data_IF_704464643417
#
_entry.id   IF_704464643417
#
_cell.length_a   1.000
_cell.length_b   1.000
_cell.length_c   1.000
_cell.angle_alpha   90.00
_cell.angle_beta   90.00
_cell.angle_gamma   90.00
#
_symmetry.space_group_name_H-M   'P 1'
#
loop_
_entity.id
_entity.type
_entity.pdbx_description
1 polymer ?
#
# COMPACT_ATOMS: atom_id res chain seq x y z
N UNK A 1 -15.06 2.63 14.21
CA UNK A 1 -13.89 1.32 14.55
C UNK A 1 -15.22 0.47 14.98
N UNK A 2 -16.04 0.16 16.08
CA UNK A 2 -16.63 -0.50 16.45
C UNK A 2 -17.30 -1.68 16.00
N UNK A 3 -18.13 -0.49 15.32
CA UNK A 3 -18.98 -1.04 13.57
C UNK A 3 -18.63 -1.98 12.76
N UNK A 4 -17.15 -1.51 12.33
CA UNK A 4 -16.26 -2.14 11.12
C UNK A 4 -15.72 -3.40 11.41
N UNK A 5 -15.14 -3.57 12.97
CA UNK A 5 -14.44 -4.79 13.50
C UNK A 5 -15.93 -5.65 13.66
N UNK A 6 -17.15 -5.24 14.11
CA UNK A 6 -18.25 -6.59 14.49
C UNK A 6 -19.15 -6.97 13.07
N UNK A 7 -18.10 -6.15 12.07
CA UNK A 7 -18.83 -6.84 10.50
C UNK A 7 -17.58 -8.36 10.12
N UNK A 8 -16.71 -8.09 10.71
CA UNK A 8 -15.55 -9.12 10.82
C UNK A 8 -15.92 -11.01 10.91
N UNK A 9 -16.41 -10.99 12.07
CA UNK A 9 -16.97 -12.48 12.27
C UNK A 9 -18.14 -12.75 11.35
N UNK A 10 -18.73 -11.61 11.15
CA UNK A 10 -19.87 -12.21 9.68
C UNK A 10 -19.49 -12.35 8.64
N UNK A 11 -18.77 -11.55 8.24
CA UNK A 11 -17.53 -11.91 7.01
C UNK A 11 -17.45 -13.42 6.77
N UNK A 12 -16.71 -13.86 8.14
CA UNK A 12 -15.90 -14.79 8.09
C UNK A 12 -16.83 -16.29 8.31
N UNK A 13 -17.70 -15.86 8.81
CA UNK A 13 -18.97 -17.03 8.79
C UNK A 13 -19.34 -16.88 7.59
N UNK A 14 -19.78 -16.15 6.76
CA UNK A 14 -20.48 -15.82 5.11
C UNK A 14 -19.30 -16.99 4.17
N UNK A 15 -18.21 -16.82 4.66
CA UNK A 15 -17.15 -17.00 3.69
C UNK A 15 -17.34 -18.79 4.21
N UNK A 16 -16.56 -19.13 4.95
CA UNK A 16 -17.03 -20.48 5.69
C UNK A 16 -18.60 -21.32 5.59
N UNK A 17 -19.87 -20.38 5.03
CA UNK A 17 -20.83 -20.99 5.11
C UNK A 17 -20.91 -21.17 3.50
N UNK A 18 -20.27 -20.60 2.60
CA UNK A 18 -20.49 -20.53 1.31
C UNK A 18 -20.00 -22.51 0.75
N UNK A 19 -19.01 -22.61 1.50
CA UNK A 19 -18.44 -23.90 1.01
C UNK A 19 -18.98 -25.22 1.14
N UNK A 20 -19.69 -24.77 3.26
CA UNK A 20 -20.46 -25.64 3.41
C UNK A 20 -21.63 -25.89 2.59
N UNK A 21 -22.64 -24.73 2.47
CA UNK A 21 -23.73 -24.99 1.73
C UNK A 21 -24.25 -25.65 0.47
N UNK A 22 -22.49 -25.35 -0.46
CA UNK A 22 -22.13 -25.88 -1.75
C UNK A 22 -22.44 -27.64 -1.70
N UNK A 23 -21.59 -28.05 -0.45
CA UNK A 23 -21.80 -29.43 0.10
C UNK A 23 -22.75 -30.33 -0.25
N UNK A 24 -23.77 -29.35 0.69
CA UNK A 24 -25.14 -29.69 0.85
C UNK A 24 -25.77 -30.00 -0.03
N UNK A 25 -25.74 -28.73 -0.93
CA UNK A 25 -26.79 -28.57 -2.41
C UNK A 25 -26.56 -29.70 -2.96
N UNK A 26 -25.12 -30.05 -3.13
CA UNK A 26 -24.55 -30.86 -4.17
C UNK A 26 -25.75 -32.76 -3.43
N UNK A 27 -24.45 -32.80 -2.04
CA UNK A 27 -24.81 -33.92 -1.87
C UNK A 27 -26.27 -34.22 -1.14
N UNK A 28 -27.11 -33.37 -0.68
CA UNK A 28 -28.45 -33.81 -0.24
C UNK A 28 -29.83 -33.16 -1.33
N UNK A 29 -29.22 -32.49 -2.18
CA UNK A 29 -30.48 -31.79 -3.22
C UNK A 29 -29.94 -32.40 -4.70
N UNK A 30 -28.97 -31.78 -5.51
CA UNK A 30 -28.67 -32.46 -6.28
C UNK A 30 -28.53 -33.50 -6.93
N UNK A 31 -27.61 -34.86 -6.18
CA UNK A 31 -27.70 -35.98 -6.23
C UNK A 31 -28.95 -36.26 -6.35
N UNK A 32 -30.01 -36.44 -5.32
CA UNK A 32 -31.07 -37.16 -5.03
C UNK A 32 -32.21 -36.29 -5.84
N UNK A 33 -31.81 -35.60 -6.25
CA UNK A 33 -33.08 -35.15 -7.51
C UNK A 33 -34.01 -34.10 -7.13
N UNK A 34 -33.64 -33.82 -5.49
CA UNK A 34 -34.47 -32.48 -4.60
C UNK A 34 -34.68 -31.18 -5.50
N UNK A 35 -35.78 -30.64 -6.55
CA UNK A 35 -35.41 -29.36 -7.07
C UNK A 35 -36.08 -28.17 -5.41
N UNK A 36 -37.29 -28.69 -5.11
CA UNK A 36 -38.08 -27.49 -3.89
C UNK A 36 -36.84 -27.80 -2.87
N UNK A 37 -36.27 -28.49 -2.46
CA UNK A 37 -34.74 -28.36 -1.26
C UNK A 37 -33.51 -27.49 -2.09
N UNK A 38 -33.27 -27.58 -3.35
CA UNK A 38 -32.60 -27.34 -4.20
C UNK A 38 -32.76 -25.68 -4.26
N UNK A 39 -33.75 -25.61 -4.42
CA UNK A 39 -34.30 -24.05 -4.63
C UNK A 39 -34.46 -22.89 -3.11
N UNK A 40 -34.69 -23.52 -1.99
CA UNK A 40 -34.04 -23.00 -0.53
C UNK A 40 -33.05 -22.92 -0.29
N UNK A 41 -32.00 -24.06 -0.79
CA UNK A 41 -30.62 -23.85 -0.24
C UNK A 41 -29.55 -22.98 -1.17
N UNK A 42 -30.47 -22.78 -2.50
CA UNK A 42 -30.08 -21.39 -3.40
C UNK A 42 -30.19 -20.39 -2.73
N UNK A 43 -31.47 -20.40 -2.35
CA UNK A 43 -31.99 -19.04 -1.80
C UNK A 43 -31.44 -18.83 -0.53
N UNK A 44 -30.84 -19.59 0.32
CA UNK A 44 -30.29 -19.22 1.49
C UNK A 44 -28.37 -18.93 1.08
N UNK A 45 -28.28 -19.73 0.29
CA UNK A 45 -26.63 -19.31 -0.36
C UNK A 45 -26.28 -18.28 -1.06
N UNK A 46 -27.57 -17.28 -1.70
CA UNK A 46 -27.45 -15.77 -2.16
C UNK A 46 -27.58 -15.14 -0.81
N UNK A 47 -28.46 -15.45 -0.02
CA UNK A 47 -28.50 -14.54 1.50
C UNK A 47 -26.95 -14.78 1.84
N UNK A 48 -26.54 -15.85 2.32
CA UNK A 48 -25.05 -16.06 2.75
C UNK A 48 -24.17 -14.80 1.82
N UNK A 49 -23.87 -15.08 0.46
CA UNK A 49 -23.45 -13.66 -0.43
C UNK A 49 -23.61 -12.59 -0.19
N UNK A 50 -24.89 -12.43 -0.17
CA UNK A 50 -25.20 -10.89 -0.05
C UNK A 50 -24.67 -10.07 1.74
N UNK A 51 -25.10 -11.03 2.78
CA UNK A 51 -24.74 -11.18 3.89
C UNK A 51 -23.14 -10.81 4.46
N UNK A 52 -22.29 -11.84 3.39
CA UNK A 52 -21.15 -11.57 3.38
C UNK A 52 -20.38 -10.29 2.45
N UNK A 53 -20.76 -10.07 1.22
CA UNK A 53 -20.62 -8.58 0.61
C UNK A 53 -20.88 -7.48 1.64
N UNK A 54 -22.11 -7.11 2.01
CA UNK A 54 -22.48 -6.38 2.62
C UNK A 54 -21.50 -6.04 4.13
N UNK A 55 -20.86 -7.30 4.36
CA UNK A 55 -19.96 -7.50 5.89
C UNK A 55 -19.04 -6.45 5.31
N UNK A 56 -18.40 -7.41 4.43
CA UNK A 56 -16.90 -6.65 4.03
C UNK A 56 -16.91 -5.01 3.06
N UNK A 57 -18.77 -5.06 2.86
CA UNK A 57 -18.61 -3.44 1.77
C UNK A 57 -18.49 -2.48 3.53
N UNK A 58 -18.73 -2.88 4.67
CA UNK A 58 -19.43 -2.23 5.57
C UNK A 58 -17.90 -2.00 6.30
N UNK A 59 -17.37 -3.18 6.62
CA UNK A 59 -16.46 -3.05 6.99
C UNK A 59 -15.05 -2.47 6.01
N UNK A 60 -14.60 -2.44 4.78
CA UNK A 60 -14.06 -1.68 4.19
C UNK A 60 -14.34 -0.34 3.89
N UNK A 61 -15.34 0.21 3.86
CA UNK A 61 -15.82 1.55 3.73
C UNK A 61 -15.30 2.12 5.21
N UNK A 62 -15.88 1.75 6.43
CA UNK A 62 -15.43 2.17 7.77
C UNK A 62 -14.14 2.52 7.98
N UNK A 63 -13.33 1.36 7.67
CA UNK A 63 -11.37 1.41 7.75
C UNK A 63 -10.86 2.08 6.64
N UNK A 64 -11.58 2.40 5.49
CA UNK A 64 -11.38 3.74 4.35
C UNK A 64 -11.78 5.35 5.39
N UNK A 65 -12.61 5.12 5.73
CA UNK A 65 -13.06 6.27 6.71
C UNK A 65 -11.95 6.84 7.37
N UNK A 66 -11.59 5.66 8.67
CA UNK A 66 -10.63 6.10 9.81
C UNK A 66 -9.49 6.20 9.21
N UNK A 67 -8.78 6.00 8.25
CA UNK A 67 -7.51 5.93 7.61
C UNK A 67 -7.54 7.21 7.00
N UNK A 68 -8.51 7.82 6.18
CA UNK A 68 -8.64 8.83 5.97
C UNK A 68 -8.73 10.04 7.16
N UNK A 69 -9.52 9.85 7.94
CA UNK A 69 -9.54 10.87 9.03
C UNK A 69 -8.24 10.72 9.82
N UNK A 70 -7.30 10.01 10.22
CA UNK A 70 -6.53 9.76 10.68
C UNK A 70 -5.12 10.78 9.85
N UNK A 71 -5.30 10.05 8.74
CA UNK A 71 -3.92 10.89 7.30
C UNK A 71 -4.68 12.49 7.67
N UNK A 72 -6.10 12.56 7.15
CA UNK A 72 -6.12 14.54 7.42
C UNK A 72 -5.81 14.92 8.69
N UNK A 73 -5.53 14.37 9.70
CA UNK A 73 -5.46 14.98 11.17
C UNK A 73 -3.95 15.14 11.07
N UNK A 74 -3.52 14.30 10.80
CA UNK A 74 -1.69 14.11 10.51
C UNK A 74 -1.13 14.82 9.44
N UNK A 75 -2.08 15.23 8.48
CA UNK A 75 -1.37 16.09 7.17
C UNK A 75 -1.61 17.69 7.89
N UNK A 76 -2.68 18.40 8.86
CA UNK A 76 -3.18 19.34 9.38
C UNK A 76 -2.24 19.52 10.42
N UNK A 77 -1.24 18.86 11.61
CA UNK A 77 -0.63 18.77 12.63
C UNK A 77 1.07 18.73 12.11
N UNK A 78 0.97 18.09 10.71
CA UNK A 78 2.07 18.13 9.72
C UNK A 78 2.65 19.15 9.15
N UNK A 79 1.36 20.03 8.77
CA UNK A 79 1.55 21.15 8.21
C UNK A 79 1.80 22.50 9.24
N UNK A 80 0.87 22.41 10.37
CA UNK A 80 1.03 23.02 11.46
C UNK A 80 2.42 23.17 12.31
N UNK A 81 3.32 22.05 12.14
CA UNK A 81 4.46 21.64 12.55
C UNK A 81 5.36 22.54 11.88
N UNK A 82 5.10 22.40 10.27
CA UNK A 82 6.05 23.13 9.35
C UNK A 82 6.30 24.35 9.25
N UNK A 83 5.33 25.19 9.74
CA UNK A 83 4.87 26.34 9.80
C UNK A 83 5.61 27.17 10.98
N UNK A 84 5.94 26.00 12.17
CA UNK A 84 6.61 26.56 13.20
C UNK A 84 8.02 26.78 12.92
N UNK A 85 8.49 26.45 11.99
CA UNK A 85 9.70 25.88 11.87
C UNK A 85 10.71 26.90 11.54
N UNK A 86 12.28 27.15 11.62
CA UNK A 86 12.49 28.39 12.04
C UNK A 86 13.40 28.42 9.81
N UNK A 87 13.34 29.31 10.09
CA UNK A 87 13.96 30.06 8.36
C UNK A 87 15.35 29.04 8.17
N UNK A 88 16.16 28.52 8.89
CA UNK A 88 17.18 28.13 8.76
C UNK A 88 16.86 26.06 8.13
N UNK A 89 16.02 26.12 8.52
CA UNK A 89 15.91 24.37 8.37
C UNK A 89 15.03 25.02 6.51
N UNK A 90 14.15 25.63 6.01
CA UNK A 90 13.90 26.14 4.81
C UNK A 90 15.26 26.42 3.87
N UNK A 91 15.99 27.06 4.23
CA UNK A 91 17.23 27.59 3.75
C UNK A 91 18.39 25.90 2.98
N UNK A 92 17.86 25.15 3.94
CA UNK A 92 19.09 24.06 4.16
C UNK A 92 17.71 22.60 3.62
N UNK A 93 16.72 22.73 3.01
CA UNK A 93 15.70 21.70 2.41
C UNK A 93 15.46 22.38 1.65
N UNK A 94 15.03 21.81 0.36
CA UNK A 94 14.26 22.03 -0.85
C UNK A 94 12.77 21.49 -0.45
N UNK A 95 12.10 23.09 -1.14
CA UNK A 95 10.29 22.99 -0.55
C UNK A 95 9.61 21.88 -1.48
N UNK A 96 10.37 21.11 -2.23
CA UNK A 96 9.91 20.34 -3.07
C UNK A 96 10.29 18.92 -2.38
N UNK A 97 11.15 18.89 -1.53
CA UNK A 97 11.05 17.70 -0.67
C UNK A 97 9.78 17.76 0.64
N UNK A 98 9.92 18.63 1.20
CA UNK A 98 9.15 19.02 2.14
C UNK A 98 7.33 19.31 1.48
N UNK A 99 7.19 18.95 0.10
CA UNK A 99 5.85 19.12 -0.51
C UNK A 99 5.63 17.37 -0.62
N UNK A 100 6.57 16.84 -1.10
CA UNK A 100 6.64 15.22 -1.07
C UNK A 100 6.25 14.77 -0.27
N UNK A 101 6.81 15.34 1.49
CA UNK A 101 6.21 14.88 2.95
C UNK A 101 4.93 14.60 3.17
N UNK A 102 3.97 16.11 2.45
CA UNK A 102 2.90 16.75 2.81
C UNK A 102 1.76 15.40 1.86
N UNK A 103 1.67 15.03 0.83
CA UNK A 103 1.84 14.79 -0.47
C UNK A 103 1.89 13.30 -0.42
N UNK A 104 3.26 12.76 -0.81
CA UNK A 104 3.37 11.21 -1.12
C UNK A 104 3.36 10.24 -0.23
N UNK A 105 4.12 11.18 0.45
CA UNK A 105 4.28 10.14 1.93
C UNK A 105 3.05 9.91 2.67
N UNK A 106 2.26 11.01 2.85
CA UNK A 106 0.85 11.28 3.32
C UNK A 106 -0.23 9.80 2.50
N UNK A 107 0.41 9.82 1.06
CA UNK A 107 -0.25 9.19 0.47
C UNK A 107 0.11 7.54 0.44
N UNK A 108 1.35 7.01 0.95
CA UNK A 108 1.56 5.82 1.34
C UNK A 108 0.83 5.26 2.06
N UNK A 109 1.18 6.38 3.21
CA UNK A 109 1.00 5.88 4.50
C UNK A 109 -0.79 5.56 4.65
N UNK A 110 -1.64 6.37 4.21
CA UNK A 110 -3.34 6.17 3.96
C UNK A 110 -3.41 4.20 3.13
N UNK A 111 -2.66 4.48 1.79
CA UNK A 111 -2.79 3.26 1.39
C UNK A 111 -2.21 2.18 2.00
N UNK A 112 -1.37 2.07 3.14
CA UNK A 112 -1.41 0.97 3.91
C UNK A 112 -2.19 0.98 5.20
N UNK A 113 -2.54 1.85 5.41
CA UNK A 113 -3.63 2.15 6.96
C UNK A 113 -5.25 1.71 6.20
N UNK A 114 -5.32 1.83 5.05
CA UNK A 114 -6.56 1.85 4.45
C UNK A 114 -6.89 0.29 3.82
N UNK A 115 -5.69 -0.15 3.22
CA UNK A 115 -5.31 -1.21 2.42
C UNK A 115 -4.48 -2.36 2.98
N UNK A 116 -3.81 -1.67 4.00
CA UNK A 116 -2.70 -3.27 4.39
C UNK A 116 -2.97 -3.77 5.33
N UNK A 117 -2.60 -2.91 6.62
CA UNK A 117 -2.59 -4.16 8.33
C UNK A 117 -3.60 -4.72 8.50
N UNK A 118 -4.81 -4.19 8.52
CA UNK A 118 -6.26 -4.85 9.02
C UNK A 118 -6.74 -5.71 7.88
N UNK A 119 -6.75 -5.63 6.50
CA UNK A 119 -7.11 -6.36 5.65
C UNK A 119 -6.34 -7.74 5.45
N UNK A 120 -4.40 -7.45 5.80
CA UNK A 120 -4.42 -8.89 5.93
C UNK A 120 -4.51 -9.70 6.82
N UNK A 121 -4.53 -9.41 7.99
CA UNK A 121 -5.09 -9.60 9.25
C UNK A 121 -6.85 -10.37 8.90
N UNK A 122 -7.37 -9.54 8.00
CA UNK A 122 -8.94 -9.89 7.96
C UNK A 122 -8.49 -11.52 7.09
N UNK A 123 -7.67 -11.42 5.87
CA UNK A 123 -7.63 -12.56 5.00
C UNK A 123 -6.61 -13.51 5.69
N UNK A 124 -5.72 -13.20 6.25
CA UNK A 124 -4.94 -14.16 7.32
C UNK A 124 -6.00 -15.51 8.25
N UNK A 125 -7.24 -14.36 8.98
CA UNK A 125 -7.83 -15.16 9.20
C UNK A 125 -9.19 -15.90 8.52
N UNK A 126 -9.07 -15.26 7.56
CA UNK A 126 -10.47 -16.28 6.91
C UNK A 126 -9.43 -17.27 6.17
N UNK A 127 -8.34 -17.05 5.93
CA UNK A 127 -7.64 -18.78 5.09
C UNK A 127 -7.48 -19.57 6.13
N UNK A 128 -6.88 -18.95 7.98
CA UNK A 128 -6.65 -19.81 8.79
C UNK A 128 -8.32 -20.92 8.83
N UNK A 129 -9.46 -20.05 9.14
CA UNK A 129 -10.42 -20.61 9.22
C UNK A 129 -10.90 -21.57 8.07
N UNK A 130 -10.81 -20.55 7.10
CA UNK A 130 -10.88 -22.25 5.55
C UNK A 130 -9.92 -23.42 5.57
N UNK A 131 -9.19 -23.48 6.25
CA UNK A 131 -7.75 -24.15 6.22
C UNK A 131 -8.64 -25.64 7.29
N UNK A 132 -9.01 -24.75 8.69
CA UNK A 132 -9.44 -25.65 9.68
C UNK A 132 -10.86 -26.64 8.70
N UNK A 133 -11.67 -25.97 8.15
CA UNK A 133 -12.80 -26.05 7.48
C UNK A 133 -12.20 -27.59 6.67
N UNK A 134 -11.44 -27.26 6.05
CA UNK A 134 -11.12 -28.50 5.01
C UNK A 134 -10.15 -29.62 5.70
N UNK A 135 -9.61 -29.06 6.92
CA UNK A 135 -9.22 -30.42 7.59
C UNK A 135 -10.20 -31.35 8.45
N UNK A 136 -11.34 -30.49 9.17
CA UNK A 136 -12.39 -30.92 9.63
C UNK A 136 -13.07 -31.90 8.08
N UNK A 137 -13.53 -31.32 7.02
CA UNK A 137 -13.95 -32.08 6.13
C UNK A 137 -13.15 -33.20 5.77
N UNK A 138 -11.85 -33.75 5.26
CA UNK A 138 -11.22 -34.70 4.80
C UNK A 138 -9.71 -33.69 5.15
N UNK A 139 -8.70 -34.53 6.30
CA UNK A 139 -7.40 -34.26 6.41
C UNK A 139 -6.73 -34.75 5.25
N UNK A 140 -7.14 -35.52 4.21
CA UNK A 140 -5.81 -36.67 3.09
C UNK A 140 -6.38 -35.81 2.14
N UNK A 141 -7.34 -35.22 1.79
CA UNK A 141 -7.32 -34.13 0.91
C UNK A 141 -6.48 -32.29 1.50
N UNK A 142 -6.70 -32.05 2.42
CA UNK A 142 -5.68 -31.31 2.82
C UNK A 142 -4.48 -31.06 2.75
N UNK A 143 -4.17 -32.38 3.16
CA UNK A 143 -2.62 -32.94 2.86
C UNK A 143 -2.17 -32.67 1.31
N UNK A 144 -3.18 -33.35 0.48
CA UNK A 144 -2.59 -33.28 -1.19
C UNK A 144 -2.75 -31.94 -1.31
N UNK A 145 -3.04 -30.91 -0.57
CA UNK A 145 -3.51 -29.00 -0.80
C UNK A 145 -1.77 -28.61 -0.10
N UNK A 146 -2.08 -28.96 0.82
CA UNK A 146 -0.41 -28.61 1.99
C UNK A 146 0.84 -29.43 1.51
N UNK A 147 0.74 -30.38 0.32
CA UNK A 147 1.81 -30.37 -0.34
C UNK A 147 2.29 -29.98 -1.87
N UNK A 148 1.38 -29.52 -2.01
CA UNK A 148 1.57 -28.12 -3.70
C UNK A 148 2.11 -27.09 -3.18
N UNK A 149 1.47 -26.63 -1.93
CA UNK A 149 2.35 -25.57 -1.25
C UNK A 149 3.80 -25.12 -1.43
N UNK A 150 4.61 -26.46 -1.05
CA UNK A 150 5.85 -25.90 -0.97
C UNK A 150 6.79 -25.59 -2.65
N UNK A 151 6.38 -26.06 -3.53
CA UNK A 151 6.72 -26.17 -5.17
C UNK A 151 6.13 -25.03 -5.38
N UNK A 152 4.86 -24.55 -5.11
CA UNK A 152 4.51 -22.34 -5.21
C UNK A 152 5.09 -21.90 -5.10
N UNK A 153 5.95 -22.29 -3.58
CA UNK A 153 6.32 -21.03 -2.97
C UNK A 153 7.59 -20.87 -3.67
N UNK A 154 8.57 -22.29 -3.36
CA UNK A 154 10.03 -22.00 -4.16
C UNK A 154 10.15 -21.66 -5.72
N UNK A 155 8.80 -22.41 -6.19
CA UNK A 155 9.31 -21.49 -8.07
C UNK A 155 9.02 -19.84 -7.86
N UNK A 156 7.80 -19.48 -7.36
CA UNK A 156 7.40 -18.09 -6.93
C UNK A 156 8.26 -17.29 -6.59
N UNK A 157 9.15 -17.90 -5.35
CA UNK A 157 10.22 -17.61 -5.04
C UNK A 157 11.63 -17.56 -5.83
N UNK A 158 11.71 -18.11 -7.14
CA UNK A 158 12.74 -17.83 -8.12
C UNK A 158 12.37 -17.00 -9.34
N UNK A 159 10.96 -17.27 -9.55
CA UNK A 159 10.79 -16.62 -10.57
C UNK A 159 10.64 -14.91 -10.30
N UNK A 160 10.69 -14.63 -8.95
CA UNK A 160 10.21 -13.39 -8.13
C UNK A 160 11.57 -12.75 -8.35
N UNK A 161 12.59 -13.76 -7.74
CA UNK A 161 14.21 -12.91 -7.51
C UNK A 161 14.52 -12.28 -8.86
N UNK A 162 14.19 -13.24 -10.22
CA UNK A 162 14.74 -13.16 -11.52
C UNK A 162 13.81 -11.92 -12.17
N UNK A 163 12.65 -11.56 -11.43
CA UNK A 163 11.88 -10.46 -12.46
C UNK A 163 12.24 -9.68 -11.64
N UNK A 164 12.66 -9.34 -10.48
CA UNK A 164 13.17 -8.27 -9.67
C UNK A 164 14.14 -7.61 -10.29
N UNK A 165 15.21 -8.94 -10.45
CA UNK A 165 16.27 -8.16 -10.92
C UNK A 165 16.23 -7.55 -12.64
N UNK A 166 15.56 -7.86 -13.36
CA UNK A 166 14.99 -7.14 -14.50
C UNK A 166 14.05 -5.94 -14.38
N UNK A 167 13.20 -5.63 -13.39
CA UNK A 167 12.81 -4.36 -12.77
C UNK A 167 13.47 -3.42 -12.58
N UNK A 168 14.64 -3.86 -11.91
CA UNK A 168 15.83 -2.53 -11.47
C UNK A 168 16.73 -2.60 -12.79
N UNK A 169 16.63 -2.97 -13.56
CA UNK A 169 17.20 -2.76 -15.17
C UNK A 169 16.40 -2.20 -15.74
N UNK A 170 15.36 -2.26 -15.74
CA UNK A 170 13.83 -1.45 -16.73
C UNK A 170 13.78 0.02 -16.15
N UNK A 171 14.10 0.16 -14.36
CA UNK A 171 14.01 1.35 -13.91
C UNK A 171 15.25 2.29 -14.42
N UNK A 172 16.38 1.60 -14.32
CA UNK A 172 18.05 2.44 -14.61
C UNK A 172 17.82 2.68 -15.94
N UNK A 173 17.29 1.82 -16.92
CA UNK A 173 17.47 2.08 -18.19
C UNK A 173 16.14 2.96 -18.45
N UNK A 174 15.39 2.93 -17.87
CA UNK A 174 14.05 4.15 -17.84
C UNK A 174 14.55 5.47 -17.36
N UNK A 175 15.61 5.30 -16.45
CA UNK A 175 15.98 6.87 -15.84
C UNK A 175 17.03 7.38 -16.63
N UNK A 176 17.76 6.63 -17.17
CA UNK A 176 19.00 7.03 -18.10
C UNK A 176 18.16 7.90 -19.77
N UNK A 177 16.88 7.13 -20.14
CA UNK A 177 16.30 7.33 -21.63
C UNK A 177 15.94 9.07 -21.08
N UNK A 178 14.92 8.93 -19.70
CA UNK A 178 14.04 10.04 -19.44
C UNK A 178 15.21 10.92 -19.04
N UNK A 179 16.48 10.61 -18.62
CA UNK A 179 17.44 11.64 -18.21
C UNK A 179 17.74 12.67 -19.50
N UNK A 180 18.35 11.47 -20.73
CA UNK A 180 19.22 12.52 -21.44
C UNK A 180 17.68 12.98 -22.50
N UNK A 181 16.37 12.81 -22.56
CA UNK A 181 15.29 13.47 -23.24
C UNK A 181 15.23 14.76 -22.42
N UNK A 182 15.41 14.88 -20.93
CA UNK A 182 15.25 15.93 -20.32
C UNK A 182 16.17 16.99 -20.60
N UNK A 183 17.81 16.37 -21.23
CA UNK A 183 18.24 17.51 -21.26
C UNK A 183 18.79 17.80 -22.83
N UNK A 184 17.74 16.94 -23.70
CA UNK A 184 17.75 17.62 -25.13
C UNK A 184 16.89 18.40 -25.23
N UNK A 185 15.59 18.33 -24.04
CA UNK A 185 14.39 19.64 -23.77
C UNK A 185 15.20 20.49 -23.66
N UNK A 186 15.95 20.43 -22.00
CA UNK A 186 16.49 21.83 -22.03
C UNK A 186 17.45 22.54 -22.90
N UNK A 187 18.39 22.08 -23.84
CA UNK A 187 19.32 22.54 -24.69
C UNK A 187 18.36 22.06 -26.10
N UNK A 188 17.60 22.21 -26.51
CA UNK A 188 16.87 21.96 -27.66
C UNK A 188 17.57 23.51 -28.60
N UNK A 189 17.31 24.07 -28.15
CA UNK A 189 17.37 25.47 -28.84
C UNK A 189 19.39 25.43 -29.31
N UNK A 190 20.33 24.96 -28.50
CA UNK A 190 21.49 24.63 -29.10
C UNK A 190 21.45 23.00 -30.03
N UNK A 191 20.73 21.85 -30.16
CA UNK A 191 20.33 20.84 -30.88
C UNK A 191 19.84 22.01 -32.73
N UNK A 192 19.12 22.27 -32.61
CA UNK A 192 18.68 23.06 -33.43
C UNK A 192 19.62 23.78 -34.05
N UNK A 193 20.44 24.71 -33.27
CA UNK A 193 21.29 25.87 -33.76
C UNK A 193 22.17 24.94 -34.69
N UNK A 194 22.99 23.87 -34.49
CA UNK A 194 24.31 22.80 -34.59
C UNK A 194 23.36 22.04 -36.00
N UNK A 195 22.18 22.52 -35.96
CA UNK A 195 21.04 20.53 -36.74
C UNK A 195 21.76 19.67 -36.67
N UNK A 196 21.45 19.21 -34.83
CA UNK A 196 22.50 17.97 -34.70
C UNK A 196 21.03 17.16 -34.28
N UNK A 197 20.07 17.25 -34.62
CA UNK A 197 18.09 15.96 -34.50
C UNK A 197 19.06 14.96 -34.83
N UNK A 198 19.55 14.46 -35.91
CA UNK A 198 20.16 13.32 -35.84
C UNK A 198 20.42 12.29 -35.23
N UNK A 199 21.58 12.85 -34.58
CA UNK A 199 22.56 12.54 -33.90
C UNK A 199 22.03 12.33 -32.87
N UNK A 200 21.30 13.39 -31.74
CA UNK A 200 20.44 13.36 -30.81
C UNK A 200 19.35 11.84 -30.97
N UNK A 201 18.73 12.06 -32.30
CA UNK A 201 17.38 11.39 -32.08
C UNK A 201 18.48 9.31 -31.81
N UNK A 202 19.52 9.75 -33.05
CA UNK A 202 19.89 7.86 -32.63
C UNK A 202 20.66 7.47 -31.09
N UNK A 203 20.83 8.54 -30.74
CA UNK A 203 21.43 8.24 -29.54
C UNK A 203 19.77 7.92 -28.10
N UNK A 204 18.93 8.78 -28.64
CA UNK A 204 17.67 7.91 -27.53
C UNK A 204 17.18 7.05 -28.11
N UNK A 205 17.48 6.73 -29.71
CA UNK A 205 17.13 5.65 -30.14
C UNK A 205 17.69 4.24 -29.37
N UNK A 206 18.97 4.70 -28.96
CA UNK A 206 19.68 3.63 -28.83
C UNK A 206 19.68 3.39 -27.35
N UNK A 207 19.02 4.06 -26.25
CA UNK A 207 18.92 4.36 -24.90
C UNK A 207 17.05 3.58 -24.63
N UNK A 208 16.37 3.79 -25.50
CA UNK A 208 15.14 3.74 -25.37
C UNK A 208 15.05 1.99 -26.15
N UNK A 209 15.85 1.55 -27.19
CA UNK A 209 16.22 0.21 -27.38
C UNK A 209 16.76 -0.45 -25.96
N UNK A 210 17.77 -0.40 -25.07
CA UNK A 210 18.00 -0.95 -23.60
C UNK A 210 17.06 -0.87 -23.02
N UNK A 211 16.12 -0.14 -22.73
CA UNK A 211 15.23 -0.02 -22.13
C UNK A 211 14.17 -0.76 -22.67
N UNK A 212 13.59 -1.32 -23.93
CA UNK A 212 12.60 -2.04 -24.63
C UNK A 212 13.45 -3.52 -24.41
N UNK A 213 14.69 -3.94 -24.19
CA UNK A 213 15.13 -4.80 -23.72
C UNK A 213 15.13 -5.31 -22.17
N UNK A 214 14.87 -4.82 -21.89
CA UNK A 214 14.95 -4.72 -20.05
C UNK A 214 13.75 -4.83 -19.47
N UNK A 215 13.09 -3.85 -20.18
CA UNK A 215 11.50 -4.39 -20.58
C UNK A 215 10.53 -5.53 -20.35
N UNK A 216 11.28 -6.10 -22.09
CA UNK A 216 10.71 -7.49 -22.44
C UNK A 216 10.80 -8.28 -21.86
N UNK A 217 12.32 -8.35 -21.00
CA UNK A 217 12.93 -9.58 -20.16
C UNK A 217 11.85 -9.64 -18.66
N UNK A 218 11.54 -8.25 -18.35
CA UNK A 218 10.61 -7.75 -17.25
C UNK A 218 9.34 -8.69 -17.61
N UNK A 219 8.53 -8.16 -18.43
CA UNK A 219 7.27 -9.19 -19.29
C UNK A 219 7.44 -10.33 -19.18
N UNK A 220 8.88 -11.04 -19.73
CA UNK A 220 8.70 -12.47 -20.00
C UNK A 220 8.36 -13.26 -18.18
N UNK A 221 9.36 -12.82 -17.38
CA UNK A 221 9.47 -13.37 -15.87
C UNK A 221 7.76 -12.97 -15.41
N UNK A 222 7.28 -11.67 -15.45
CA UNK A 222 6.01 -11.60 -15.06
C UNK A 222 5.01 -12.53 -15.17
N UNK A 223 4.82 -12.65 -16.89
CA UNK A 223 4.10 -13.33 -17.74
C UNK A 223 4.55 -14.54 -17.00
N UNK A 224 5.69 -15.66 -16.89
CA UNK A 224 6.40 -16.92 -16.56
C UNK A 224 5.46 -17.02 -15.39
N UNK A 225 5.99 -16.01 -14.15
CA UNK A 225 5.55 -16.23 -13.00
C UNK A 225 3.84 -16.32 -12.86
N UNK A 226 2.48 -15.53 -13.50
CA UNK A 226 1.42 -16.28 -13.78
C UNK A 226 1.25 -17.63 -14.16
N UNK A 227 2.07 -17.94 -15.37
CA UNK A 227 1.57 -19.10 -16.25
C UNK A 227 1.96 -20.33 -15.52
N UNK A 228 2.86 -19.91 -14.75
CA UNK A 228 3.74 -21.08 -14.16
C UNK A 228 2.86 -21.66 -12.59
N UNK A 229 2.24 -20.29 -12.04
CA UNK A 229 1.56 -20.65 -10.34
C UNK A 229 0.31 -21.50 -11.04
N UNK A 230 -0.70 -20.34 -12.33
CA UNK A 230 -1.66 -21.53 -12.94
C UNK A 230 -1.79 -22.48 -13.16
N UNK A 231 -0.24 -23.17 -13.81
CA UNK A 231 -0.18 -24.56 -14.19
C UNK A 231 0.06 -25.17 -12.71
N UNK A 232 0.81 -24.69 -12.20
CA UNK A 232 0.83 -26.02 -10.58
C UNK A 232 -0.27 -25.36 -9.66
N UNK A 233 -1.49 -24.75 -9.89
CA UNK A 233 -2.55 -25.04 -9.54
C UNK A 233 -3.61 -25.72 -10.13
N UNK A 234 -3.73 -26.24 -11.59
CA UNK A 234 -4.33 -26.84 -12.49
C UNK A 234 -3.91 -27.82 -12.14
N UNK A 235 -2.16 -28.39 -12.23
CA UNK A 235 -1.97 -29.84 -11.23
C UNK A 235 -2.37 -29.96 -10.05
N UNK A 236 -2.32 -29.28 -9.36
CA UNK A 236 -3.10 -29.52 -7.94
C UNK A 236 -4.76 -29.97 -8.18
N UNK A 237 -5.45 -28.91 -8.71
CA UNK A 237 -6.32 -29.79 -9.06
C UNK A 237 -6.82 -30.66 -9.97
N UNK A 238 -6.31 -31.50 -10.58
CA UNK A 238 -5.97 -32.68 -11.23
C UNK A 238 -5.36 -33.50 -10.19
N UNK A 239 -4.54 -33.76 -9.38
CA UNK A 239 -4.34 -34.50 -8.58
C UNK A 239 -5.48 -34.54 -7.60
N UNK A 240 -5.76 -33.80 -6.67
CA UNK A 240 -7.15 -33.31 -6.09
C UNK A 240 -8.30 -34.25 -6.59
N UNK A 241 -8.90 -34.17 -7.92
CA UNK A 241 -9.75 -34.78 -8.71
C UNK A 241 -9.31 -36.14 -9.00
N UNK A 242 -8.30 -36.94 -9.03
CA UNK A 242 -7.50 -38.07 -8.99
C UNK A 242 -7.92 -38.78 -7.56
N UNK A 243 -7.31 -38.40 -6.56
CA UNK A 243 -7.09 -38.68 -5.33
C UNK A 243 -8.76 -38.67 -4.64
N UNK A 244 -9.36 -37.45 -4.97
CA UNK A 244 -10.62 -37.47 -4.01
C UNK A 244 -11.83 -38.24 -5.14
N UNK A 245 -11.67 -38.44 -6.55
CA UNK A 245 -12.43 -39.81 -7.26
C UNK A 245 -11.91 -40.90 -6.44
N UNK A 246 -10.86 -41.31 -5.94
CA UNK A 246 -10.22 -42.98 -5.33
C UNK A 246 -11.31 -42.63 -3.93
N UNK A 247 -11.58 -41.87 -3.16
CA UNK A 247 -11.86 -41.82 -2.55
C UNK A 247 -13.55 -41.54 -2.28
N UNK A 248 -13.81 -40.74 -3.28
CA UNK A 248 -15.42 -41.49 -3.35
C UNK A 248 -15.86 -42.81 -3.81
N UNK A 249 -14.95 -43.72 -4.73
CA UNK A 249 -15.40 -44.65 -5.28
C UNK A 249 -14.85 -45.57 -3.81
N UNK A 250 -14.18 -45.12 -3.05
CA UNK A 250 -14.13 -45.87 -0.93
C UNK A 250 -15.19 -45.47 -0.26
N UNK A 251 -16.42 -44.89 -0.33
CA UNK A 251 -17.14 -43.97 0.33
C UNK A 251 -16.94 -43.00 1.42
N UNK A 252 -15.60 -42.99 1.63
CA UNK A 252 -14.97 -41.86 2.72
C UNK A 252 -15.04 -40.71 2.35
N UNK A 253 -15.39 -40.05 1.12
CA UNK A 253 -15.52 -38.66 0.97
C UNK A 253 -16.92 -38.78 -0.18
N UNK A 254 -17.71 -37.35 -0.15
CA UNK A 254 -19.04 -37.39 -1.09
C UNK A 254 -18.32 -36.58 -2.13
N UNK A 255 -19.09 -36.83 -3.50
CA UNK A 255 -18.81 -35.71 -4.67
C UNK A 255 -19.07 -33.76 -4.45
N UNK A 256 -20.04 -33.52 -3.12
CA UNK A 256 -19.90 -32.32 -2.92
C UNK A 256 -18.81 -32.02 -1.66
N UNK A 257 -18.57 -32.63 -1.12
CA UNK A 257 -16.71 -32.44 -0.52
C UNK A 257 -15.69 -32.35 -1.14
N UNK A 258 -16.22 -33.02 -2.37
CA UNK A 258 -14.78 -32.66 -3.84
C UNK A 258 -14.96 -31.39 -3.98
N UNK A 259 -16.33 -31.07 -4.44
CA UNK A 259 -16.70 -30.13 -5.07
C UNK A 259 -16.24 -28.64 -4.03
N UNK A 260 -16.81 -28.79 -2.85
CA UNK A 260 -16.44 -28.06 -2.18
C UNK A 260 -14.70 -27.78 -1.88
N UNK A 261 -13.99 -28.41 -1.68
CA UNK A 261 -12.66 -28.49 -1.56
C UNK A 261 -11.86 -27.66 -2.68
N UNK A 262 -12.34 -27.97 -4.00
CA UNK A 262 -12.04 -27.63 -5.22
C UNK A 262 -11.68 -25.69 -4.94
N UNK A 263 -13.67 -25.55 -4.74
CA UNK A 263 -13.90 -24.10 -4.51
C UNK A 263 -12.98 -23.37 -3.88
N UNK A 264 -12.98 -24.14 -2.54
CA UNK A 264 -12.23 -23.07 -1.23
C UNK A 264 -10.65 -23.29 -2.02
N UNK A 265 -10.08 -24.14 -2.74
CA UNK A 265 -8.57 -24.09 -3.13
C UNK A 265 -8.39 -22.97 -3.45
N UNK A 266 -9.09 -21.95 -4.31
CA UNK A 266 -9.18 -20.82 -5.41
C UNK A 266 -8.77 -19.99 -3.86
N UNK A 267 -9.89 -19.76 -2.83
CA UNK A 267 -9.93 -18.98 -2.37
C UNK A 267 -8.96 -18.96 -0.91
N UNK A 268 -8.02 -19.59 -1.43
CA UNK A 268 -6.75 -19.90 -0.03
C UNK A 268 -5.67 -19.61 -1.12
N UNK A 269 -5.29 -19.47 -2.37
CA UNK A 269 -4.20 -19.13 -2.94
C UNK A 269 -4.04 -17.79 -3.17
N UNK A 270 -5.60 -17.33 -3.23
CA UNK A 270 -5.88 -15.47 -3.64
C UNK A 270 -5.04 -14.80 -2.25
N UNK A 271 -5.20 -15.05 -1.10
CA UNK A 271 -4.35 -14.30 -0.64
C UNK A 271 -2.60 -14.34 -0.12
N UNK A 272 -2.27 -15.48 -0.64
CA UNK A 272 -0.96 -16.01 -0.56
C UNK A 272 -0.20 -15.25 -1.79
N UNK A 273 -0.93 -15.19 -2.88
CA UNK A 273 -0.17 -14.41 -3.98
C UNK A 273 -0.57 -12.96 -3.67
N UNK A 274 -1.67 -12.29 -2.94
CA UNK A 274 -1.63 -10.70 -2.96
C UNK A 274 -0.75 -10.62 -1.68
N UNK A 275 -0.21 -11.50 -0.35
CA UNK A 275 0.59 -10.89 0.61
C UNK A 275 1.53 -10.26 0.27
N UNK A 276 2.53 -10.96 -1.33
CA UNK A 276 3.78 -10.22 -1.60
C UNK A 276 3.78 -8.71 -1.56
N UNK A 277 2.88 -8.43 -2.90
CA UNK A 277 2.28 -7.01 -2.83
C UNK A 277 1.73 -6.35 -1.94
N UNK A 278 1.62 -6.41 -0.52
CA UNK A 278 1.30 -5.89 0.36
C UNK A 278 2.54 -5.79 1.92
N UNK A 279 3.23 -6.60 1.12
CA UNK A 279 4.54 -6.48 1.79
C UNK A 279 5.48 -5.17 1.28
N UNK A 280 5.10 -4.70 0.11
CA UNK A 280 5.98 -3.92 -0.36
C UNK A 280 5.31 -2.41 -0.32
N UNK A 281 3.76 -2.51 -0.23
CA UNK A 281 3.44 -1.37 0.65
C UNK A 281 3.51 -1.01 1.60
N UNK A 282 3.48 -1.77 2.56
CA UNK A 282 3.72 -1.47 3.96
C UNK A 282 5.34 -1.40 4.41
N UNK A 283 6.33 -2.03 3.23
CA UNK A 283 7.40 -1.26 3.26
C UNK A 283 7.82 0.48 3.01
N UNK A 284 7.08 0.71 1.94
CA UNK A 284 6.84 1.95 1.55
C UNK A 284 6.42 2.89 2.27
N UNK A 285 5.52 2.29 3.05
CA UNK A 285 4.80 3.24 4.16
C UNK A 285 5.82 3.54 5.28
N UNK A 286 6.38 2.62 5.61
CA UNK A 286 7.35 2.52 6.89
C UNK A 286 8.37 3.42 6.40
N UNK A 287 9.22 3.56 5.37
CA UNK A 287 9.95 4.36 5.16
C UNK A 287 9.13 5.66 5.04
N UNK A 288 8.00 5.97 4.53
CA UNK A 288 6.59 7.47 4.61
C UNK A 288 7.16 7.81 6.22
N UNK A 289 6.52 6.96 7.26
CA UNK A 289 6.69 7.12 8.42
C UNK A 289 7.88 7.74 8.92
N UNK A 290 8.83 6.82 8.84
CA UNK A 290 10.32 7.82 9.19
C UNK A 290 10.68 8.99 8.80
N UNK A 291 10.21 9.18 7.47
CA UNK A 291 10.51 10.49 6.71
C UNK A 291 9.69 11.62 7.97
N UNK A 292 8.47 11.28 7.98
CA UNK A 292 7.52 12.21 8.18
C UNK A 292 7.78 12.59 10.16
N UNK A 293 8.21 11.30 10.57
CA UNK A 293 8.93 11.69 11.83
C UNK A 293 10.02 11.97 12.16
N UNK A 294 10.90 11.85 10.91
CA UNK A 294 12.25 13.03 10.98
C UNK A 294 11.63 14.17 11.03
N UNK A 295 10.51 14.82 9.95
CA UNK A 295 10.28 16.13 10.09
C UNK A 295 9.24 16.54 11.18
N UNK A 296 9.10 15.53 11.83
CA UNK A 296 8.31 16.36 13.69
C UNK A 296 9.13 16.30 14.48
N UNK A 297 10.28 16.18 14.27
CA UNK A 297 11.71 15.89 15.13
C UNK A 297 12.48 17.28 14.74
N UNK A 298 12.03 17.94 14.12
CA UNK A 298 13.01 19.43 14.14
C UNK A 298 12.25 20.10 15.19
N UNK A 299 13.23 21.06 15.20
CA UNK A 299 12.96 21.61 16.62
C UNK A 299 12.53 23.14 16.40
N UNK A 300 10.62 23.63 16.60
CA UNK A 300 10.19 24.78 15.93
C UNK A 300 10.84 25.90 16.71
N UNK A 301 10.81 26.89 16.18
CA UNK A 301 11.78 28.49 16.26
C UNK A 301 10.89 28.35 17.62
N UNK A 302 10.26 28.37 18.37
CA UNK A 302 9.51 28.94 19.34
C UNK A 302 10.29 27.74 20.90
N UNK A 303 10.86 27.56 20.77
CA UNK A 303 11.29 26.09 21.54
C UNK A 303 13.04 26.06 21.71
N UNK A 304 13.92 26.92 20.98
CA UNK A 304 15.02 27.91 20.50
C UNK A 304 15.02 28.82 21.45
N UNK A 305 13.74 29.69 22.11
CA UNK A 305 14.04 30.51 23.22
C UNK A 305 13.69 30.57 24.53
N UNK A 306 13.76 29.49 24.67
CA UNK A 306 13.60 29.53 26.15
C UNK A 306 14.16 30.45 27.19
N UNK A 307 14.67 31.60 26.88
CA UNK A 307 15.44 32.61 27.44
C UNK A 307 14.40 33.99 26.97
N UNK A 308 13.47 33.62 26.26
CA UNK A 308 11.99 34.76 25.69
C UNK A 308 10.96 35.36 26.88
N UNK A 309 11.15 36.18 26.83
CA UNK A 309 9.91 36.62 27.80
C UNK A 309 8.73 36.29 27.85
N UNK A 310 7.81 35.79 28.40
CA UNK A 310 6.53 34.97 28.10
C UNK A 310 5.70 35.54 27.45
N UNK A 311 5.83 36.61 26.69
CA UNK A 311 4.48 37.88 25.74
C UNK A 311 3.90 36.61 24.67
N UNK A 312 5.15 35.31 24.09
CA UNK A 312 4.40 34.59 22.75
C UNK A 312 3.57 33.74 23.24
N UNK A 313 3.15 33.20 24.98
CA UNK A 313 2.56 32.03 25.30
C UNK A 313 1.17 32.49 25.18
N UNK A 314 1.06 33.77 25.30
CA UNK A 314 -0.24 34.53 25.32
C UNK A 314 -0.80 34.74 23.22
N UNK A 315 -1.37 33.57 22.80
CA UNK A 315 -1.76 33.88 21.86
C UNK A 315 -3.74 34.58 21.92
N UNK A 316 -3.25 35.66 22.57
CA UNK A 316 -4.55 36.55 22.36
C UNK A 316 -4.76 36.61 21.20
N UNK A 317 -5.81 36.13 19.95
CA UNK A 317 -6.64 36.54 18.92
C UNK A 317 -6.31 38.10 19.22
N UNK A 318 -5.63 39.09 18.93
CA UNK A 318 -5.69 40.11 18.91
C UNK A 318 -7.30 40.54 17.91
N UNK A 319 -7.84 40.87 18.07
CA UNK A 319 -9.13 41.88 17.34
C UNK A 319 -8.39 42.91 16.23
N UNK A 320 -8.52 42.75 14.80
CA UNK A 320 -7.60 43.86 14.28
C UNK A 320 -7.93 44.97 14.79
N UNK A 321 -8.95 45.94 15.91
CA UNK A 321 -9.20 46.37 16.76
C UNK A 321 -8.42 47.00 17.49
N UNK A 322 -7.76 45.85 18.04
CA UNK A 322 -6.87 45.92 19.56
C UNK A 322 -5.58 45.89 18.60
N UNK A 323 -5.25 45.60 17.28
CA UNK A 323 -3.87 45.79 16.80
C UNK A 323 -3.69 47.08 16.49
N UNK A 324 -4.81 47.38 16.08
CA UNK A 324 -5.05 49.36 15.54
C UNK A 324 -4.45 50.24 16.60
N UNK A 325 -5.15 49.39 17.98
CA UNK A 325 -4.91 50.40 19.15
C UNK A 325 -3.50 50.47 19.77
N UNK A 326 -2.68 49.15 19.54
CA UNK A 326 -1.56 48.96 19.50
C UNK A 326 -1.09 49.96 19.04
N UNK A 327 -0.73 50.04 17.73
CA UNK A 327 -0.20 51.20 16.47
C UNK A 327 -0.36 52.25 16.83
N UNK A 328 -1.38 52.97 16.79
CA UNK A 328 -1.68 54.29 17.94
C UNK A 328 -0.96 54.74 19.07
N UNK A 329 -0.44 53.69 20.02
CA UNK A 329 0.24 53.85 21.05
C UNK A 329 1.83 53.71 20.97
N UNK A 330 2.20 53.06 19.79
CA UNK A 330 3.39 53.16 19.27
C UNK A 330 4.27 54.43 19.27
N UNK A 331 5.39 54.75 19.77
CA UNK A 331 6.35 56.08 19.90
C UNK A 331 7.05 56.12 19.22
N UNK A 332 8.07 54.86 19.68
CA UNK A 332 9.79 54.36 19.52
C UNK A 332 9.84 53.42 19.29
N UNK A 333 10.78 53.26 18.40
CA UNK A 333 11.21 51.57 18.07
C UNK A 333 12.68 51.99 18.36
N UNK A 334 13.27 51.66 19.17
CA UNK A 334 15.24 51.87 19.64
C UNK A 334 15.50 50.80 19.48
N UNK A 335 16.88 50.36 18.80
CA UNK A 335 17.69 48.66 18.84
C UNK A 335 18.53 49.43 19.20
N UNK A 336 19.11 49.00 20.76
CA UNK A 336 20.01 49.24 21.30
C UNK A 336 20.84 47.88 21.74
N UNK A 337 22.24 47.66 21.19
CA UNK A 337 23.70 47.11 21.24
C UNK A 337 23.06 45.71 20.85
N UNK A 338 22.07 45.68 18.90
CA UNK A 338 21.66 44.50 18.63
C UNK A 338 22.86 43.94 17.47
N UNK A 339 22.92 42.63 18.18
CA UNK A 339 24.43 41.63 17.29
C UNK A 339 23.62 40.56 16.40
N UNK A 340 23.85 40.50 15.10
CA UNK A 340 23.21 39.91 14.32
C UNK A 340 23.90 38.57 13.81
N UNK A 341 24.15 37.37 13.52
CA UNK A 341 24.87 36.56 12.91
C UNK A 341 23.86 35.50 12.09
N UNK A 342 24.08 35.24 10.92
CA UNK A 342 23.67 34.29 10.35
C UNK A 342 24.03 32.46 11.01
N UNK A 343 25.58 32.23 11.57
CA UNK A 343 25.72 31.37 12.00
C UNK A 343 26.61 31.08 12.95
N UNK A 344 26.94 30.24 13.98
CA UNK A 344 27.94 30.04 14.76
C UNK A 344 29.29 30.14 14.26
N UNK A 345 29.32 29.52 13.50
CA UNK A 345 30.94 29.26 12.90
C UNK A 345 30.97 29.36 11.48
N UNK A 346 30.95 30.75 11.17
CA UNK A 346 31.77 31.44 9.96
C UNK A 346 32.61 32.98 9.83
N UNK A 347 33.37 32.24 9.17
CA UNK A 347 34.28 33.02 8.29
C UNK A 347 33.56 33.47 7.07
N UNK A 348 33.15 34.79 7.54
CA UNK A 348 32.39 36.04 6.67
C UNK A 348 31.10 36.28 7.36
N UNK A 349 30.95 36.10 8.62
CA UNK A 349 29.81 37.03 8.61
C UNK A 349 29.83 38.42 8.83
N UNK A 350 29.58 38.98 7.94
CA UNK A 350 29.14 40.59 8.31
C UNK A 350 28.63 40.87 9.35
N UNK A 351 29.01 41.30 10.02
CA UNK A 351 28.44 42.33 11.40
C UNK A 351 27.59 43.54 10.98
N UNK A 352 26.14 43.29 10.80
CA UNK A 352 25.65 44.70 10.40
C UNK A 352 25.37 45.26 12.19
N UNK A 353 26.18 46.10 12.73
CA UNK A 353 26.30 47.10 13.54
C UNK A 353 25.00 48.06 13.07
N UNK A 354 23.78 48.19 14.11
CA UNK A 354 22.86 49.14 13.72
C UNK A 354 23.10 50.05 15.20
N UNK A 355 23.51 51.69 14.82
CA UNK A 355 23.81 52.38 15.97
C UNK A 355 21.91 53.18 16.15
#
# INVERSE_FOLDING_TARGET
MVLGVATVPFSIAATLLLPWLLIQIIDEHVIPGDMDGLFRMVVLMAGAVAVGYFSDSIYTFYLQKIGQLAISAMRSDLYAHILSLPRSFFDQHPIGVILTRLTSDMEALNDSLAIGVLSIFTDFLKTIALLILLIILSWKLTLVVLLILPPIYFVSNFLRSRLRHYYNLTREALADATGYLQECLNGVKTIQLYAAEAKVLKQFEAKTGHFFKAQTHSNFFDAALYSVIEGITSIALALMLWYGAQQILTGLVSIGVLVGFINTLNRIFVPIREFTQQISVFQRSLSALENIDKLFREIPEDQDTADRPSYATNSRKYTPGEIMKHFQEFKELRFENVHFRYTEEGLGAQVVEIQ
#
